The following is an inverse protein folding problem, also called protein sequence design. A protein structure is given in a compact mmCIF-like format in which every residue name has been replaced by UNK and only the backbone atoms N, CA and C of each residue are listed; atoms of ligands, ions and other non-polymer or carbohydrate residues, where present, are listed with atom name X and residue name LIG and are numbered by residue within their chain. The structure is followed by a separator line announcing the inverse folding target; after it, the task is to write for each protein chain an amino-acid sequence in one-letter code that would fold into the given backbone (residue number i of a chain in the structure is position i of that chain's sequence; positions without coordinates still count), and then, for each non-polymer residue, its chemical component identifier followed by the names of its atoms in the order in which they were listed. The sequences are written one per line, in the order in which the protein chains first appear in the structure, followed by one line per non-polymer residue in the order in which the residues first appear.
data_IF_019754337421
#
_entry.id   IF_019754337421
#
_cell.length_a   1.000
_cell.length_b   1.000
_cell.length_c   1.000
_cell.angle_alpha   90.00
_cell.angle_beta   90.00
_cell.angle_gamma   90.00
#
_symmetry.space_group_name_H-M   'P 1'
#
loop_
_entity.id
_entity.type
_entity.pdbx_description
1 polymer ?
#
# COMPACT_ATOMS: atom_id res chain seq x y z
N UNK A 1 10.55 -6.25 -12.94
CA UNK A 1 10.34 -4.83 -12.21
C UNK A 1 9.68 -4.36 -10.73
N UNK A 2 9.93 -3.81 -10.14
CA UNK A 2 9.62 -3.36 -8.77
C UNK A 2 9.09 -2.07 -8.41
N UNK A 3 7.81 -2.12 -8.37
CA UNK A 3 6.97 -1.01 -8.30
C UNK A 3 6.84 -0.27 -7.06
N UNK A 4 7.21 0.98 -6.16
CA UNK A 4 6.71 1.04 -5.09
C UNK A 4 5.80 2.13 -5.30
N UNK A 5 4.99 1.67 -4.62
CA UNK A 5 3.34 3.19 -4.36
C UNK A 5 3.10 3.52 -3.26
N UNK A 6 3.40 4.56 -2.86
CA UNK A 6 3.08 5.60 -1.40
C UNK A 6 2.16 6.40 -1.45
N UNK A 7 1.73 6.69 0.31
CA UNK A 7 0.43 7.58 -0.06
C UNK A 7 -0.12 7.76 0.98
N UNK A 8 -1.04 8.52 1.41
CA UNK A 8 -1.63 9.13 3.04
C UNK A 8 -2.38 7.79 2.43
N UNK A 9 -3.52 7.76 3.95
CA UNK A 9 -4.64 6.48 3.90
C UNK A 9 -5.74 7.09 3.48
N UNK A 10 -6.75 6.79 2.35
CA UNK A 10 -7.55 6.32 1.67
C UNK A 10 -7.56 7.62 -0.13
N UNK A 11 -5.90 7.66 -0.54
CA UNK A 11 -5.59 7.90 -1.71
C UNK A 11 -6.09 7.30 -2.75
N UNK A 12 -6.19 5.84 -2.51
CA UNK A 12 -6.24 5.08 -3.32
C UNK A 12 -5.45 4.27 -3.97
N UNK A 13 -4.50 4.47 -3.26
CA UNK A 13 -3.10 3.74 -3.69
C UNK A 13 -3.06 2.31 -3.95
N UNK A 14 -3.83 1.80 -3.06
CA UNK A 14 -4.19 0.10 -2.86
C UNK A 14 -4.97 -0.27 -3.85
N UNK A 15 -5.65 0.53 -5.05
CA UNK A 15 -6.60 0.21 -6.13
C UNK A 15 -5.69 0.28 -7.01
N UNK A 16 -4.82 1.17 -7.48
CA UNK A 16 -3.77 1.70 -8.31
C UNK A 16 -2.57 0.87 -8.04
N UNK A 17 -2.26 0.28 -6.84
CA UNK A 17 -1.08 -0.82 -6.69
C UNK A 17 -1.58 -2.21 -7.25
N UNK A 18 -3.12 -2.41 -6.67
CA UNK A 18 -3.62 -3.82 -7.73
C UNK A 18 -4.06 -3.83 -9.30
N UNK A 19 -4.16 -2.35 -9.93
CA UNK A 19 -4.27 -2.71 -11.08
C UNK A 19 -3.27 -2.80 -11.96
N UNK A 20 -1.88 -1.81 -11.44
CA UNK A 20 -0.43 -2.08 -11.83
C UNK A 20 -0.27 -3.12 -12.04
N UNK A 21 -0.29 -3.84 -10.52
CA UNK A 21 -0.15 -5.72 -10.43
C UNK A 21 -0.67 -6.54 -11.35
N UNK A 22 -1.99 -6.19 -11.62
CA UNK A 22 -2.79 -7.20 -12.64
C UNK A 22 -2.23 -6.59 -13.96
N UNK A 23 -2.07 -5.55 -14.38
CA UNK A 23 -1.77 -5.02 -15.94
C UNK A 23 -0.31 -5.48 -15.88
N UNK A 24 0.51 -5.58 -15.15
CA UNK A 24 2.08 -5.64 -15.27
C UNK A 24 2.23 -7.59 -15.10
N UNK A 25 1.41 -8.29 -14.71
CA UNK A 25 1.53 -9.68 -14.09
C UNK A 25 2.62 -9.76 -12.63
N UNK A 26 2.01 -8.99 -12.61
CA UNK A 26 3.48 -9.01 -10.85
C UNK A 26 2.12 -9.29 -9.74
N UNK A 27 3.19 -9.91 -8.68
CA UNK A 27 2.89 -10.10 -7.57
C UNK A 27 2.32 -8.69 -6.93
N UNK A 28 1.68 -8.66 -5.73
CA UNK A 28 1.41 -7.17 -5.10
C UNK A 28 1.35 -7.83 -3.26
N UNK A 29 1.80 -7.09 -2.51
CA UNK A 29 1.67 -6.85 -1.45
C UNK A 29 1.40 -5.31 -0.89
N UNK A 30 0.10 -5.69 0.00
CA UNK A 30 -0.54 -4.55 0.84
C UNK A 30 0.61 -4.77 2.18
N UNK A 31 1.69 -3.58 2.39
CA UNK A 31 2.45 -3.88 3.52
C UNK A 31 1.34 -3.31 4.71
N UNK A 32 0.36 -2.76 4.52
CA UNK A 32 -0.54 -1.90 4.96
C UNK A 32 -1.36 -3.00 6.23
N UNK A 33 -1.48 -4.57 5.70
CA UNK A 33 -2.44 -5.40 6.01
C UNK A 33 -1.17 -5.81 7.01
N UNK A 34 0.26 -5.75 6.82
CA UNK A 34 0.93 -6.85 7.93
C UNK A 34 1.07 -6.06 9.26
N UNK A 35 1.04 -4.61 9.32
CA UNK A 35 0.96 -3.39 10.61
C UNK A 35 -0.72 -3.62 10.82
N UNK A 36 -1.59 -4.31 10.01
CA UNK A 36 -3.15 -4.49 10.45
C UNK A 36 -3.15 -5.37 11.35
N UNK A 37 -2.32 -6.62 10.92
CA UNK A 37 -1.84 -7.74 11.74
C UNK A 37 -1.58 -7.88 13.26
N UNK A 38 -0.58 -7.14 13.15
CA UNK A 38 0.18 -6.75 14.49
C UNK A 38 -0.42 -6.19 15.18
N UNK A 39 -1.53 -4.95 14.51
CA UNK A 39 -1.95 -4.33 15.40
C UNK A 39 -3.48 -4.79 16.44
N UNK A 40 -3.66 -5.94 15.39
CA UNK A 40 -5.04 -6.80 15.16
C UNK A 40 -4.57 -7.69 16.47
N UNK A 41 -3.37 -8.35 16.30
CA UNK A 41 -2.65 -9.34 17.40
C UNK A 41 -2.40 -9.21 18.40
N UNK A 42 -1.82 -7.85 18.60
CA UNK A 42 -1.71 -7.22 19.54
C UNK A 42 -3.30 -6.99 20.76
N UNK A 43 -3.81 -6.57 19.74
CA UNK A 43 -5.40 -6.20 20.83
C UNK A 43 -6.14 -7.46 20.94
N UNK A 44 -6.00 -8.76 20.66
CA UNK A 44 -6.23 -9.78 20.56
C UNK A 44 -5.78 -10.77 21.88
N UNK A 45 -4.43 -10.28 22.10
CA UNK A 45 -3.57 -11.00 23.24
C UNK A 45 -4.16 -9.75 24.18
N UNK A 46 -4.44 -8.79 24.35
CA UNK A 46 -4.92 -7.82 25.24
C UNK A 46 -3.92 -7.09 25.49
N UNK A 47 -2.83 -6.71 24.84
CA UNK A 47 -1.92 -5.91 24.76
C UNK A 47 -1.77 -4.53 24.24
N UNK A 48 -1.30 -3.47 24.42
CA UNK A 48 -1.41 -1.98 24.19
C UNK A 48 -0.84 -1.87 22.76
N UNK A 49 -1.48 -1.43 21.82
CA UNK A 49 -1.06 -1.40 20.78
C UNK A 49 0.42 0.24 20.61
N UNK A 50 0.41 0.86 21.54
CA UNK A 50 0.81 2.03 21.81
C UNK A 50 2.03 1.73 22.72
N UNK A 51 2.14 0.55 23.32
CA UNK A 51 3.57 0.31 23.89
C UNK A 51 4.13 -0.77 23.58
N UNK A 52 5.62 0.02 23.09
CA UNK A 52 6.65 -0.72 21.86
C UNK A 52 6.37 -2.42 22.06
N UNK A 53 7.01 -2.72 23.27
CA UNK A 53 7.19 -4.29 23.65
C UNK A 53 5.59 -5.25 23.18
N UNK A 54 4.87 -4.79 23.73
CA UNK A 54 3.21 -5.26 23.48
C UNK A 54 3.31 -5.38 21.84
N UNK A 55 3.70 -4.42 20.82
CA UNK A 55 3.29 -4.20 19.68
C UNK A 55 4.57 -4.89 19.03
N UNK A 56 5.50 -5.12 19.54
CA UNK A 56 6.76 -6.01 19.22
C UNK A 56 6.33 -7.78 18.97
N UNK A 57 6.18 -7.81 20.26
CA UNK A 57 5.34 -9.22 20.34
C UNK A 57 4.17 -9.96 19.63
N UNK A 58 3.65 -8.70 19.36
CA UNK A 58 2.87 -9.06 18.34
C UNK A 58 3.22 -9.28 16.94
N UNK A 59 4.35 -9.09 16.66
CA UNK A 59 4.80 -9.15 15.22
C UNK A 59 4.92 -10.71 14.93
N UNK A 60 4.86 -11.29 16.22
CA UNK A 60 5.00 -13.25 15.76
C UNK A 60 3.58 -13.31 15.33
N UNK A 61 2.82 -12.96 14.95
CA UNK A 61 1.38 -13.15 14.45
C UNK A 61 1.31 -14.18 13.51
N UNK A 62 0.10 -15.26 13.39
CA UNK A 62 0.24 -16.77 12.79
C UNK A 62 -0.39 -16.05 10.90
N UNK A 63 0.49 -16.48 9.91
CA UNK A 63 -0.12 -15.94 8.80
C UNK A 63 -1.45 -15.67 8.19
N UNK A 64 -2.72 -17.07 8.88
CA UNK A 64 -3.63 -16.85 8.47
C UNK A 64 -4.71 -15.98 9.17
N UNK A 65 -3.77 -15.18 10.02
CA UNK A 65 -4.35 -13.71 10.46
C UNK A 65 -4.72 -12.82 9.04
N UNK A 66 -3.33 -12.76 8.27
CA UNK A 66 -3.80 -12.20 7.25
C UNK A 66 -4.91 -12.13 6.31
N UNK A 67 -6.19 -13.40 6.36
CA UNK A 67 -7.21 -13.52 5.66
C UNK A 67 -8.37 -13.08 6.87
N UNK A 68 -7.62 -12.87 7.68
CA UNK A 68 -9.01 -12.50 9.06
C UNK A 68 -9.78 -11.07 7.88
N UNK A 69 -11.15 -10.76 8.05
CA UNK A 69 -11.25 -9.84 6.96
C UNK A 69 -11.62 -8.38 7.71
N UNK A 70 -11.15 -8.57 9.37
CA UNK A 70 -11.01 -7.47 10.12
C UNK A 70 -10.13 -6.40 10.42
N UNK A 71 -9.49 -7.25 9.91
CA UNK A 71 -7.97 -6.42 9.06
C UNK A 71 -8.22 -5.46 7.49
N UNK A 72 -9.32 -5.60 7.36
CA UNK A 72 -10.09 -4.21 6.23
C UNK A 72 -10.83 -3.18 6.97
N UNK A 73 -11.52 -3.54 8.37
CA UNK A 73 -11.87 -2.31 9.35
C UNK A 73 -11.00 -0.94 9.52
N UNK A 74 -12.06 -0.04 10.11
CA UNK A 74 -11.72 1.21 10.51
C UNK A 74 -10.36 0.79 11.98
N UNK A 75 -11.13 0.02 12.39
CA UNK A 75 -10.17 -0.10 13.94
C UNK A 75 -9.06 -0.75 13.26
N UNK A 76 -8.85 -1.71 12.53
CA UNK A 76 -7.66 -2.11 12.54
C UNK A 76 -6.75 -1.32 11.79
N UNK A 77 -7.61 -0.15 11.10
CA UNK A 77 -6.54 0.43 10.13
C UNK A 77 -5.65 1.66 11.23
N UNK A 78 -6.83 1.83 12.55
CA UNK A 78 -6.28 2.71 13.36
C UNK A 78 -5.20 2.23 14.05
N UNK A 79 -5.51 0.71 14.83
CA UNK A 79 -4.61 0.01 15.47
C UNK A 79 -2.73 0.01 14.39
N UNK A 80 -3.29 -0.51 13.36
CA UNK A 80 -2.09 -0.55 12.77
C UNK A 80 -1.08 0.65 12.67
N UNK A 81 -1.89 1.72 12.71
CA UNK A 81 -1.10 3.29 12.53
C UNK A 81 -0.40 3.72 13.87
N UNK A 82 -1.12 3.34 14.86
CA UNK A 82 -0.10 3.27 16.41
C UNK A 82 0.94 2.27 16.35
N UNK A 83 0.92 0.92 15.79
CA UNK A 83 1.74 0.00 15.98
C UNK A 83 3.13 0.82 14.87
N UNK A 84 2.68 1.25 14.20
CA UNK A 84 3.36 1.43 12.82
C UNK A 84 4.89 2.19 13.61
N UNK A 85 4.03 3.13 14.59
CA UNK A 85 5.20 4.19 15.38
C UNK A 85 6.46 3.29 15.93
N UNK A 86 6.19 2.69 16.68
CA UNK A 86 7.65 1.68 17.07
C UNK A 86 8.50 1.13 15.84
N UNK A 87 9.61 1.31 15.95
CA UNK A 87 10.95 1.44 15.26
C UNK A 87 10.85 -0.55 15.18
N UNK A 88 10.68 -0.85 16.27
CA UNK A 88 11.33 -2.14 16.60
C UNK A 88 9.88 -3.20 15.49
N UNK A 89 9.18 -2.70 15.25
CA UNK A 89 7.80 -3.52 14.88
C UNK A 89 8.37 -3.31 13.03
N UNK A 90 8.91 -1.81 12.93
CA UNK A 90 9.11 -1.79 11.92
C UNK A 90 10.43 -2.75 11.25
N UNK A 91 11.37 -2.78 11.88
CA UNK A 91 12.04 -3.23 11.73
C UNK A 91 12.12 -4.80 11.44
N UNK A 92 11.43 -5.41 12.50
CA UNK A 92 10.33 -7.04 12.44
C UNK A 92 10.14 -7.13 11.13
N UNK A 93 9.11 -6.14 10.28
CA UNK A 93 8.54 -6.79 9.32
C UNK A 93 9.49 -6.17 8.00
N UNK A 94 10.60 -5.58 8.39
CA UNK A 94 11.39 -5.05 7.11
C UNK A 94 11.73 -6.07 6.37
N UNK A 95 12.35 -7.02 6.78
CA UNK A 95 13.01 -8.16 5.64
C UNK A 95 11.72 -9.12 5.16
N UNK A 96 10.38 -9.15 5.57
CA UNK A 96 9.43 -9.77 4.94
C UNK A 96 8.67 -8.81 3.95
N UNK A 97 9.02 -7.71 4.07
CA UNK A 97 9.02 -6.68 2.90
C UNK A 97 10.13 -6.88 1.66
N UNK A 98 11.08 -6.19 2.29
CA UNK A 98 12.27 -6.54 1.70
C UNK A 98 12.30 -7.94 0.16
N UNK A 99 12.45 -8.83 1.61
CA UNK A 99 12.53 -10.43 0.42
C UNK A 99 11.05 -10.49 -0.83
N UNK A 100 10.36 -9.43 -0.59
CA UNK A 100 8.69 -9.91 -1.15
C UNK A 100 9.11 -8.27 -2.65
N UNK A 101 9.39 -8.10 -2.70
CA UNK A 101 9.80 -6.66 -3.13
C UNK A 101 11.32 -7.51 -4.21
N UNK A 102 11.93 -8.20 -3.88
CA UNK A 102 13.25 -8.34 -4.50
C UNK A 102 13.17 -9.64 -5.08
N UNK A 103 11.86 -10.40 -4.97
CA UNK A 103 11.79 -11.65 -5.59
C UNK A 103 11.86 -11.55 -7.45
N UNK A 104 12.01 -13.05 -7.50
CA UNK A 104 12.23 -13.27 -9.25
C UNK A 104 11.32 -12.49 -9.95
N UNK A 105 11.32 -11.75 -10.81
CA UNK A 105 9.81 -11.11 -12.01
C UNK A 105 9.65 -9.54 -11.26
N UNK A 106 10.10 -9.46 -10.14
CA UNK A 106 9.94 -8.08 -9.28
C UNK A 106 8.25 -8.30 -8.64
N UNK A 107 8.05 -7.08 -8.31
CA UNK A 107 7.20 -6.95 -7.63
C UNK A 107 6.13 -5.56 -7.64
N UNK A 108 4.84 -5.57 -7.03
CA UNK A 108 3.70 -4.07 -6.75
C UNK A 108 3.93 -4.40 -5.35
N UNK A 109 4.30 -3.18 -4.31
CA UNK A 109 4.05 -2.80 -2.84
C UNK A 109 3.26 -1.56 -2.75
N UNK A 110 2.11 -1.51 -2.18
CA UNK A 110 1.65 -0.25 -1.94
C UNK A 110 2.15 -0.05 -0.06
N UNK A 111 2.34 1.04 0.44
CA UNK A 111 2.55 1.37 1.60
C UNK A 111 2.92 3.20 1.75
N UNK A 112 3.76 3.11 3.25
CA UNK A 112 3.83 4.35 3.10
C UNK A 112 5.42 5.31 3.09
N UNK A 113 6.42 4.11 2.49
CA UNK A 113 7.80 4.26 2.90
C UNK A 113 8.34 3.30 1.76
N UNK A 114 7.74 2.93 1.23
CA UNK A 114 7.97 1.14 0.29
C UNK A 114 9.74 2.01 -0.61
N UNK A 115 9.30 3.44 -1.41
CA UNK A 115 9.91 4.03 -2.28
C UNK A 115 11.38 4.54 -1.66
N UNK A 116 11.10 4.88 0.13
CA UNK A 116 12.26 5.59 0.68
C UNK A 116 13.10 4.55 1.46
N UNK A 117 12.33 3.56 1.61
CA UNK A 117 12.57 2.81 3.12
C UNK A 117 13.05 1.29 2.65
N UNK A 118 11.69 0.34 2.21
CA UNK A 118 11.80 -0.65 1.78
C UNK A 118 12.40 -1.34 0.68
N UNK A 119 12.06 -0.37 -0.70
CA UNK A 119 12.81 -0.58 -2.00
C UNK A 119 13.43 0.69 -2.34
N UNK A 120 14.13 1.24 -2.01
CA UNK A 120 14.89 2.84 -2.19
C UNK A 120 15.39 2.66 -3.76
N UNK A 121 15.38 1.56 -4.42
CA UNK A 121 15.89 0.81 -5.52
C UNK A 121 15.28 0.70 -6.47
N UNK A 122 13.73 0.64 -6.30
CA UNK A 122 12.44 0.54 -6.63
C UNK A 122 12.64 0.83 -8.64
N UNK A 123 12.48 0.34 -9.49
CA UNK A 123 12.46 0.62 -10.83
C UNK A 123 11.51 1.98 -11.23
N UNK A 124 10.23 2.01 -10.55
CA UNK A 124 9.36 2.87 -10.39
C UNK A 124 8.90 3.49 -8.94
N UNK A 125 8.92 4.82 -8.22
CA UNK A 125 8.41 5.03 -7.41
C UNK A 125 6.86 5.55 -7.59
N UNK A 126 6.03 5.70 -7.02
CA UNK A 126 4.62 6.48 -7.17
C UNK A 126 4.70 6.54 -5.90
N UNK A 127 4.25 8.38 -5.97
CA UNK A 127 3.69 8.69 -4.41
C UNK A 127 1.89 9.29 -5.03
N UNK A 128 0.98 8.58 -4.12
CA UNK A 128 -0.53 8.97 -4.96
C UNK A 128 -1.09 10.01 -3.42
N UNK A 129 -1.09 10.36 -3.75
CA UNK A 129 -1.93 11.74 -2.88
C UNK A 129 -3.62 11.94 -2.79
N UNK A 130 -4.34 12.70 -2.37
CA UNK A 130 -5.02 13.34 -2.69
C UNK A 130 -5.83 14.63 -1.77
N UNK A 131 -6.38 15.79 -1.88
CA UNK A 131 -6.67 16.10 -0.60
C UNK A 131 -7.60 15.51 0.75
N UNK A 132 -7.68 16.18 1.79
CA UNK A 132 -7.91 15.52 3.06
C UNK A 132 -9.46 15.23 2.43
N UNK A 133 -10.28 16.50 1.96
CA UNK A 133 -11.26 16.30 1.77
C UNK A 133 -12.28 15.21 0.56
N UNK A 134 -11.09 15.15 -0.50
CA UNK A 134 -11.63 14.15 -1.29
C UNK A 134 -11.28 13.05 -0.88
N UNK A 135 -10.79 12.70 0.31
CA UNK A 135 -10.15 11.36 0.74
C UNK A 135 -11.50 11.04 1.73
N UNK A 136 -11.82 11.66 2.41
CA UNK A 136 -13.46 12.06 3.41
C UNK A 136 -14.05 11.45 3.05
N UNK A 137 -14.46 12.26 1.79
CA UNK A 137 -16.21 12.32 0.68
C UNK A 137 -16.01 10.64 0.33
N UNK A 138 -14.57 10.02 -0.34
CA UNK A 138 -14.82 8.50 -0.79
C UNK A 138 -15.12 7.80 0.40
N UNK A 139 -14.63 8.11 1.62
CA UNK A 139 -14.30 7.42 2.35
C UNK A 139 -15.58 7.33 3.19
N UNK A 140 -16.02 8.18 2.75
CA UNK A 140 -17.85 8.76 3.90
C UNK A 140 -18.84 8.00 2.77
N UNK A 141 -18.56 7.89 1.46
CA UNK A 141 -19.32 7.22 0.31
C UNK A 141 -19.25 5.68 0.85
N UNK A 142 -18.70 5.04 0.62
CA UNK A 142 -17.97 3.81 1.19
C UNK A 142 -18.68 3.37 2.53
N UNK A 143 -18.25 3.93 3.60
CA UNK A 143 -19.57 3.57 4.58
C UNK A 143 -20.79 3.53 4.47
N UNK A 144 -21.19 4.96 4.28
CA UNK A 144 -22.49 4.71 3.69
C UNK A 144 -23.29 3.40 3.18
N UNK A 145 -22.54 3.45 2.09
CA UNK A 145 -23.42 2.09 1.03
C UNK A 145 -23.05 1.11 2.29
N UNK A 146 -22.18 0.55 2.95
CA UNK A 146 -21.96 -0.44 3.98
C UNK A 146 -23.11 -0.26 5.48
N UNK A 147 -23.66 0.84 5.53
CA UNK A 147 -24.95 1.00 6.11
C UNK A 147 -24.03 1.18 7.66
N UNK A 148 -22.98 1.90 7.16
CA UNK A 148 -22.06 2.78 8.61
C UNK A 148 -22.96 3.87 9.15
N UNK A 149 -23.20 4.33 10.76
CA UNK A 149 -23.57 5.22 10.68
C UNK A 149 -22.39 6.06 11.45
N UNK A 150 -21.55 7.40 10.35
CA UNK A 150 -20.70 8.28 10.53
C UNK A 150 -20.83 9.46 9.80
N UNK A 151 -19.95 10.40 10.37
CA UNK A 151 -20.04 12.24 9.85
C UNK A 151 -19.05 11.78 9.50
N UNK A 152 -19.30 12.93 8.00
CA UNK A 152 -18.20 13.34 7.30
C UNK A 152 -16.68 14.40 8.47
N UNK A 153 -17.36 15.20 9.19
CA UNK A 153 -16.72 15.40 10.17
C UNK A 153 -15.58 14.49 10.88
N UNK A 154 -16.49 13.42 11.40
CA UNK A 154 -15.61 12.59 12.20
C UNK A 154 -14.27 11.58 11.45
N UNK A 155 -14.64 11.47 10.08
CA UNK A 155 -14.06 10.94 9.00
C UNK A 155 -12.55 11.55 8.69
N UNK A 156 -12.92 12.89 8.19
CA UNK A 156 -11.74 14.27 8.23
C UNK A 156 -10.68 14.47 9.22
N UNK A 157 -11.57 14.28 10.43
CA UNK A 157 -10.69 14.36 11.85
C UNK A 157 -9.35 12.61 12.09
N UNK A 158 -10.22 11.99 11.92
CA UNK A 158 -9.71 10.82 11.65
C UNK A 158 -8.22 10.90 10.36
N UNK A 159 -8.53 10.96 9.33
CA UNK A 159 -7.56 11.30 8.67
C UNK A 159 -6.69 11.96 8.67
N UNK A 160 -6.66 13.54 8.83
CA UNK A 160 -5.92 13.91 9.40
C UNK A 160 -5.28 13.64 10.84
N UNK A 161 -5.59 13.05 11.65
CA UNK A 161 -4.90 12.89 12.75
C UNK A 161 -3.85 11.59 12.22
N UNK A 162 -4.26 10.80 11.88
CA UNK A 162 -3.36 9.54 10.93
C UNK A 162 -2.50 9.87 9.97
N UNK A 163 -2.61 11.55 8.98
CA UNK A 163 -1.57 11.58 8.26
C UNK A 163 -0.71 12.15 9.23
N UNK A 164 -1.05 13.23 10.45
CA UNK A 164 -0.01 13.76 11.61
C UNK A 164 0.66 12.95 12.01
N UNK A 165 0.22 11.93 12.26
CA UNK A 165 0.55 10.57 12.59
C UNK A 165 2.02 10.13 11.99
N UNK A 166 1.66 9.46 10.68
CA UNK A 166 2.47 9.49 9.65
C UNK A 166 3.70 9.81 8.83
N UNK A 167 3.41 11.07 9.12
CA UNK A 167 4.12 12.44 8.68
C UNK A 167 5.27 12.77 9.74
N UNK A 168 5.27 13.10 10.76
CA UNK A 168 5.43 13.27 12.12
C UNK A 168 6.63 11.81 12.61
N UNK A 169 6.23 11.01 12.18
CA UNK A 169 7.12 9.45 12.69
C UNK A 169 8.76 10.08 12.33
N UNK A 170 9.55 9.44 13.74
CA UNK A 170 11.30 10.20 13.74
C UNK A 170 11.71 8.99 12.16
N UNK A 171 11.10 8.03 12.34
CA UNK A 171 11.53 6.92 11.68
C UNK A 171 10.79 6.74 10.18
N UNK A 172 10.86 6.71 8.86
CA UNK A 172 10.30 6.17 8.12
C UNK A 172 9.09 7.19 7.73
N UNK A 173 9.06 8.60 7.89
CA UNK A 173 8.05 9.65 7.72
C UNK A 173 7.45 9.42 6.65
N UNK A 174 6.19 9.90 6.49
CA UNK A 174 5.49 9.62 4.88
C UNK A 174 5.97 10.90 4.32
N UNK A 175 6.58 10.76 3.36
CA UNK A 175 6.90 11.37 2.34
C UNK A 175 7.22 10.79 1.02
N UNK A 176 7.14 11.61 0.31
CA UNK A 176 7.38 11.54 -1.28
C UNK A 176 8.84 10.96 -1.41
N UNK A 177 9.51 10.22 -2.39
CA UNK A 177 10.87 10.21 -2.38
C UNK A 177 11.42 11.16 -3.42
N UNK A 178 12.46 11.35 -3.57
CA UNK A 178 13.08 12.56 -4.09
C UNK A 178 13.12 12.28 -5.87
N UNK A 179 12.90 10.82 -6.26
CA UNK A 179 12.72 10.34 -7.73
C UNK A 179 11.32 9.72 -8.05
N UNK A 180 10.40 9.99 -6.72
CA UNK A 180 9.31 10.13 -6.80
C UNK A 180 8.44 10.86 -7.91
N UNK A 181 7.53 9.72 -8.86
CA UNK A 181 6.35 10.35 -9.24
C UNK A 181 5.40 10.67 -8.46
N UNK A 182 4.62 12.02 -8.52
CA UNK A 182 3.49 12.58 -7.57
C UNK A 182 2.04 12.18 -8.83
N UNK A 183 1.30 11.54 -8.13
CA UNK A 183 0.24 11.17 -9.37
C UNK A 183 -1.04 11.99 -7.47
N UNK A 184 -1.34 13.13 -7.69
CA UNK A 184 -2.91 13.72 -7.25
C UNK A 184 -3.90 13.07 -7.62
N UNK A 185 -5.02 11.94 -6.92
CA UNK A 185 -5.65 12.09 -7.60
C UNK A 185 -7.32 12.57 -7.10
N UNK A 186 -7.27 14.26 -6.36
CA UNK A 186 -8.08 14.73 -5.53
C UNK A 186 -9.35 15.09 -6.95
N UNK A 187 -9.10 14.97 -7.55
CA UNK A 187 -10.49 15.24 -8.97
C UNK A 187 -10.54 14.16 -10.11
N UNK A 188 -9.74 13.16 -9.73
CA UNK A 188 -9.79 11.86 -10.18
C UNK A 188 -10.87 10.82 -10.22
N UNK A 189 -11.45 10.61 -10.96
CA UNK A 189 -12.17 8.93 -10.86
C UNK A 189 -11.57 7.65 -11.11
N UNK A 190 -12.26 6.71 -10.46
CA UNK A 190 -11.24 5.60 -10.33
C UNK A 190 -10.49 5.30 -11.58
N UNK A 191 -11.20 5.18 -12.41
CA UNK A 191 -10.45 4.57 -13.66
C UNK A 191 -9.26 5.63 -14.56
N UNK A 192 -9.75 6.91 -14.18
CA UNK A 192 -9.00 7.88 -15.02
C UNK A 192 -7.79 7.56 -13.80
N UNK A 193 -7.47 7.55 -12.02
CA UNK A 193 -6.59 7.06 -11.68
C UNK A 193 -6.11 6.08 -12.05
N UNK A 194 -6.35 4.88 -12.24
CA UNK A 194 -5.75 3.55 -12.57
C UNK A 194 -5.05 3.86 -14.03
N UNK A 195 -5.51 5.00 -14.89
CA UNK A 195 -5.30 4.55 -16.19
C UNK A 195 -3.97 5.60 -16.52
N UNK A 196 -4.24 6.73 -15.68
CA UNK A 196 -3.07 7.21 -15.50
C UNK A 196 -1.60 6.93 -14.63
N UNK A 197 -1.61 6.14 -13.58
CA UNK A 197 -0.77 5.31 -13.09
C UNK A 197 -0.17 4.15 -14.01
N UNK A 198 -1.06 3.49 -14.81
CA UNK A 198 -0.80 2.44 -15.45
C UNK A 198 0.17 2.99 -16.94
N UNK A 199 -0.16 4.33 -17.37
CA UNK A 199 0.62 5.11 -18.12
C UNK A 199 2.10 5.74 -17.66
N UNK A 200 1.69 6.17 -16.35
CA UNK A 200 3.42 6.57 -15.91
C UNK A 200 3.93 4.93 -15.76
N UNK A 201 3.75 3.85 -15.23
CA UNK A 201 4.11 2.57 -15.23
C UNK A 201 4.78 2.38 -16.25
N UNK A 202 4.25 2.40 -17.31
CA UNK A 202 4.62 1.95 -18.95
C UNK A 202 5.76 2.44 -19.49
N UNK A 203 6.11 3.84 -18.93
CA UNK A 203 6.96 5.04 -19.69
C UNK A 203 8.22 4.34 -18.43
N UNK A 204 8.29 3.69 -17.91
CA UNK A 204 9.40 3.06 -16.80
C UNK A 204 9.85 1.29 -16.93
N UNK A 205 8.45 1.05 -17.36
CA UNK A 205 9.01 -0.28 -17.87
C UNK A 205 10.17 -0.61 -19.01
N UNK A 206 11.36 -0.89 -18.56
CA UNK A 206 12.54 -1.10 -19.18
C UNK A 206 12.41 -1.48 -20.35
N UNK A 207 12.41 -1.49 -21.92
CA UNK A 207 11.95 -2.39 -22.92
C UNK A 207 13.25 -3.21 -22.73
N UNK A 208 13.39 -4.64 -22.24
CA UNK A 208 14.43 -5.56 -21.87
C UNK A 208 13.91 -6.55 -20.53
N UNK A 209 12.80 -6.63 -20.64
CA UNK A 209 12.72 -7.46 -19.66
C UNK A 209 11.30 -8.53 -20.74
N UNK A 210 11.92 -9.68 -20.90
CA UNK A 210 11.00 -10.29 -21.85
C UNK A 210 9.65 -10.70 -22.03
N UNK A 211 8.42 -10.22 -22.57
CA UNK A 211 7.49 -10.88 -22.64
C UNK A 211 7.61 -11.52 -23.75
N UNK A 212 8.23 -12.50 -24.03
CA UNK A 212 7.92 -13.41 -25.28
C UNK A 212 6.67 -13.37 -25.74
N UNK A 213 6.40 -12.70 -26.41
CA UNK A 213 5.23 -12.99 -27.55
C UNK A 213 5.11 -14.16 -28.51
N UNK A 214 4.65 -15.39 -28.08
CA UNK A 214 4.33 -16.31 -28.81
C UNK A 214 3.46 -16.33 -29.94
N UNK A 215 4.34 -15.42 -31.15
CA UNK A 215 3.77 -15.61 -32.60
C UNK A 215 4.77 -16.17 -33.26
N UNK A 216 4.31 -17.18 -32.90
CA UNK A 216 4.95 -18.88 -34.03
C UNK A 216 3.67 -18.68 -35.30
N UNK A 217 3.74 -17.99 -35.94
CA UNK A 217 3.08 -17.95 -36.93
C UNK A 217 3.59 -19.35 -37.66
N UNK A 218 3.06 -20.49 -38.02
CA UNK A 218 2.49 -21.67 -38.82
C UNK A 218 2.77 -21.19 -40.34
N UNK A 219 3.79 -21.66 -41.07
CA UNK A 219 3.85 -21.65 -42.58
C UNK A 219 4.77 -22.81 -42.76
N UNK A 220 4.06 -23.69 -43.30
CA UNK A 220 4.25 -24.92 -44.18
C UNK A 220 4.67 -25.00 -45.08
N UNK A 221 5.25 -24.89 -46.66
CA UNK A 221 5.19 -25.00 -47.81
C UNK A 221 4.90 -26.49 -48.00
N UNK A 222 4.15 -26.30 -48.96
CA UNK A 222 3.91 -27.09 -49.87
C UNK A 222 5.32 -27.81 -50.77
N UNK A 223 5.32 -29.10 -50.77
CA UNK A 223 5.96 -29.98 -51.79
C UNK A 223 6.56 -31.48 -51.32
#
# INVERSE_FOLDING_TARGET
MIVAVDGPTASGKGTIAKAISAHFGLPHLDTGLLYRAVGRHCSLAGGNPDHAEDALVATHFPDALLDDPELRSEASGGLASRVSVHPAVRQALFDRQRVFATQAGGAVLDGRDIGTVIAPDADLKLFVTASVSARAERRYCEMQAQGRDVTLAAIVADLAARDARDTARKDAPLLAADDAVVLDTSTLGREEAIAAAIAITSTRARPGSGFASDEQCVTAPLR
#
